data_IF_591293962659
#
_entry.id   IF_591293962659
#
_cell.length_a   1.000
_cell.length_b   1.000
_cell.length_c   1.000
_cell.angle_alpha   90.00
_cell.angle_beta   90.00
_cell.angle_gamma   90.00
#
_symmetry.space_group_name_H-M   'P 1'
#
loop_
_entity.id
_entity.type
_entity.pdbx_description
1 polymer ?
#
# COMPACT_ATOMS: atom_id res chain seq x y z
N UNK A 1 -56.75 -12.26 -16.66
CA UNK A 1 -56.42 -12.66 -15.80
C UNK A 1 -55.08 -13.65 -15.83
N UNK A 2 -54.72 -14.58 -16.78
CA UNK A 2 -53.40 -15.06 -16.62
C UNK A 2 -52.38 -14.56 -16.87
N UNK A 3 -52.12 -13.16 -17.64
CA UNK A 3 -51.14 -12.46 -18.26
C UNK A 3 -50.62 -11.79 -16.63
N UNK A 4 -51.96 -10.95 -15.90
CA UNK A 4 -51.92 -10.54 -15.05
C UNK A 4 -50.62 -11.20 -13.43
N UNK A 5 -50.97 -12.72 -13.55
CA UNK A 5 -50.40 -13.55 -12.58
C UNK A 5 -48.95 -13.76 -13.23
N UNK A 6 -48.32 -13.69 -14.50
CA UNK A 6 -47.51 -13.88 -14.63
C UNK A 6 -46.40 -12.49 -14.73
N UNK A 7 -47.16 -11.26 -14.56
CA UNK A 7 -46.06 -10.30 -14.58
C UNK A 7 -45.88 -10.00 -13.02
N UNK A 8 -46.80 -10.45 -11.99
CA UNK A 8 -46.54 -9.81 -10.47
C UNK A 8 -45.45 -10.78 -10.67
N UNK A 9 -45.85 -12.25 -10.74
CA UNK A 9 -45.05 -13.29 -10.27
C UNK A 9 -43.49 -13.15 -10.61
N UNK A 10 -43.60 -12.22 -11.90
CA UNK A 10 -41.95 -11.77 -12.75
C UNK A 10 -41.42 -10.38 -11.96
N UNK A 11 -42.47 -9.88 -11.24
CA UNK A 11 -42.04 -9.22 -10.17
C UNK A 11 -41.33 -8.77 -9.15
N UNK A 12 -42.28 -10.09 -8.35
CA UNK A 12 -41.62 -10.43 -7.24
C UNK A 12 -40.65 -11.61 -7.50
N UNK A 13 -40.10 -12.40 -7.88
CA UNK A 13 -39.12 -12.87 -8.32
C UNK A 13 -37.82 -12.05 -8.62
N UNK A 14 -37.88 -10.13 -9.22
CA UNK A 14 -37.27 -9.74 -9.37
C UNK A 14 -36.89 -9.15 -7.76
N UNK A 15 -37.86 -8.29 -7.11
CA UNK A 15 -37.74 -8.28 -5.67
C UNK A 15 -37.17 -9.03 -4.63
N UNK A 16 -37.31 -9.99 -5.10
CA UNK A 16 -36.80 -11.22 -4.21
C UNK A 16 -35.17 -10.96 -4.20
N UNK A 17 -34.35 -11.25 -5.76
CA UNK A 17 -33.35 -11.11 -6.32
C UNK A 17 -32.98 -9.87 -6.10
N UNK A 18 -33.15 -8.94 -5.85
CA UNK A 18 -32.97 -7.74 -5.45
C UNK A 18 -32.35 -7.29 -3.71
N UNK A 19 -33.35 -8.30 -3.00
CA UNK A 19 -33.17 -8.09 -1.65
C UNK A 19 -32.05 -9.43 -1.13
N UNK A 20 -32.29 -10.65 -1.80
CA UNK A 20 -30.96 -11.39 -1.37
C UNK A 20 -29.79 -10.59 -1.86
N UNK A 21 -29.44 -10.05 -2.87
CA UNK A 21 -28.24 -9.20 -3.20
C UNK A 21 -28.20 -8.22 -1.86
N UNK A 22 -28.80 -7.32 -1.84
CA UNK A 22 -28.71 -6.45 -0.93
C UNK A 22 -28.14 -7.53 0.76
N UNK A 23 -28.65 -8.16 1.68
CA UNK A 23 -28.66 -8.72 1.99
C UNK A 23 -27.23 -9.48 2.31
N UNK A 24 -26.99 -10.01 0.93
CA UNK A 24 -25.57 -10.79 0.66
C UNK A 24 -24.45 -9.63 0.55
N UNK A 25 -24.43 -8.72 0.38
CA UNK A 25 -23.79 -7.44 0.05
C UNK A 25 -23.46 -7.27 1.54
N UNK A 26 -24.56 -6.91 2.56
CA UNK A 26 -24.22 -6.48 3.95
C UNK A 26 -24.17 -7.95 4.71
N UNK A 27 -23.85 -8.88 4.59
CA UNK A 27 -23.33 -10.31 4.96
C UNK A 27 -21.89 -10.29 4.82
N UNK A 28 -21.36 -9.63 3.65
CA UNK A 28 -20.12 -9.94 2.73
C UNK A 28 -19.40 -8.55 3.57
N UNK A 29 -19.88 -7.40 3.90
CA UNK A 29 -19.32 -6.12 4.76
C UNK A 29 -19.16 -6.32 5.89
N UNK A 30 -19.47 -7.31 6.45
CA UNK A 30 -20.07 -6.75 7.99
C UNK A 30 -18.90 -8.43 8.20
N UNK A 31 -19.00 -9.58 7.49
CA UNK A 31 -17.97 -10.34 7.36
C UNK A 31 -16.32 -9.92 7.51
N UNK A 32 -16.29 -9.16 6.32
CA UNK A 32 -14.92 -8.54 6.18
C UNK A 32 -14.23 -7.48 7.12
N UNK A 33 -15.42 -6.61 7.60
CA UNK A 33 -15.18 -5.83 9.01
C UNK A 33 -14.64 -6.64 10.47
N UNK A 34 -15.45 -7.95 10.04
CA UNK A 34 -15.07 -8.87 11.52
C UNK A 34 -13.46 -9.51 11.36
N UNK A 35 -13.00 -9.80 10.16
CA UNK A 35 -12.10 -10.58 9.44
C UNK A 35 -11.09 -9.20 9.97
N UNK A 36 -11.12 -8.05 9.62
CA UNK A 36 -9.90 -6.67 9.63
C UNK A 36 -9.78 -6.76 11.53
N UNK A 37 -11.03 -6.98 12.26
CA UNK A 37 -11.05 -6.38 13.60
C UNK A 37 -10.06 -7.80 14.42
N UNK A 38 -10.71 -8.96 14.29
CA UNK A 38 -9.80 -10.20 14.57
C UNK A 38 -8.01 -9.88 13.99
N UNK A 39 -7.99 -9.97 12.96
CA UNK A 39 -6.35 -9.68 12.63
C UNK A 39 -5.56 -8.64 13.20
N UNK A 40 -6.41 -7.07 13.42
CA UNK A 40 -5.72 -6.62 14.31
C UNK A 40 -5.70 -6.97 15.67
N UNK A 41 -6.98 -7.12 16.17
CA UNK A 41 -6.48 -7.86 17.68
C UNK A 41 -5.42 -9.08 17.85
N UNK A 42 -4.90 -9.93 16.79
CA UNK A 42 -4.07 -10.64 16.78
C UNK A 42 -2.93 -10.67 16.24
N UNK A 43 -2.80 -9.17 16.01
CA UNK A 43 -1.34 -8.65 15.32
C UNK A 43 -1.30 -7.57 16.75
N UNK A 44 -2.62 -6.96 16.89
CA UNK A 44 -1.73 -6.35 18.81
C UNK A 44 -1.49 -7.42 20.08
N UNK A 45 -2.26 -8.52 19.88
CA UNK A 45 -1.76 -9.77 20.62
C UNK A 45 -0.40 -10.52 20.24
N UNK A 46 -0.10 -10.45 19.06
CA UNK A 46 1.16 -11.08 18.64
C UNK A 46 2.27 -10.17 19.14
N UNK A 47 2.24 -8.81 18.84
CA UNK A 47 2.85 -7.59 19.09
C UNK A 47 3.48 -7.56 20.66
N UNK A 48 2.05 -7.34 21.59
CA UNK A 48 2.05 -7.56 23.10
C UNK A 48 3.38 -8.88 23.29
N UNK A 49 2.73 -10.19 23.40
CA UNK A 49 3.22 -11.32 23.54
C UNK A 49 4.99 -11.45 23.27
N UNK A 50 5.41 -10.94 21.71
CA UNK A 50 6.88 -11.06 21.16
C UNK A 50 7.62 -9.91 22.18
N UNK A 51 6.96 -8.63 22.15
CA UNK A 51 7.66 -7.87 23.66
C UNK A 51 7.75 -8.54 24.89
N UNK A 52 6.80 -9.36 25.28
CA UNK A 52 6.76 -9.68 26.88
C UNK A 52 8.04 -11.43 26.73
N UNK A 53 8.09 -12.08 25.62
CA UNK A 53 8.89 -12.54 25.47
C UNK A 53 10.47 -12.18 25.62
N UNK A 54 10.80 -11.43 25.15
CA UNK A 54 12.20 -10.75 25.44
C UNK A 54 12.85 -10.10 26.64
N UNK A 55 12.39 -11.00 27.90
CA UNK A 55 12.47 -10.55 29.12
C UNK A 55 13.73 -9.65 29.55
N UNK A 56 13.72 -8.43 29.44
CA UNK A 56 14.10 -7.87 30.30
C UNK A 56 13.42 -6.93 30.14
N UNK A 57 12.91 -6.17 31.67
CA UNK A 57 11.97 -4.84 32.28
C UNK A 57 12.58 -3.80 32.14
N UNK A 58 12.62 -3.26 30.89
CA UNK A 58 12.31 -1.75 30.26
C UNK A 58 11.35 -0.79 30.83
N UNK A 59 11.06 -0.36 32.34
CA UNK A 59 10.14 0.15 33.16
C UNK A 59 10.42 1.40 32.30
N UNK A 60 9.02 2.08 32.18
CA UNK A 60 8.71 3.18 32.24
C UNK A 60 9.17 3.99 30.95
N UNK A 61 8.65 3.51 29.65
CA UNK A 61 8.31 5.10 28.18
C UNK A 61 7.76 4.37 27.84
N UNK A 62 6.02 3.76 28.42
CA UNK A 62 4.52 3.44 27.80
C UNK A 62 3.82 4.80 27.13
N UNK A 63 4.39 6.36 27.40
CA UNK A 63 4.17 7.36 26.57
C UNK A 63 4.71 7.87 25.47
N UNK A 64 5.87 7.30 24.80
CA UNK A 64 6.57 8.18 24.07
C UNK A 64 7.16 7.43 23.17
N UNK A 65 6.35 5.71 22.66
CA UNK A 65 6.71 5.36 21.75
C UNK A 65 5.85 5.70 20.36
N UNK A 66 6.06 6.73 19.41
CA UNK A 66 5.50 7.27 18.44
C UNK A 66 4.98 5.80 17.51
N UNK A 67 3.39 6.27 17.40
CA UNK A 67 2.96 4.78 16.89
C UNK A 67 2.91 4.88 15.61
N UNK A 68 3.79 4.26 14.93
CA UNK A 68 4.50 4.30 13.53
C UNK A 68 3.08 4.06 12.38
N UNK A 69 3.34 4.82 11.54
CA UNK A 69 2.40 4.97 10.96
C UNK A 69 3.47 5.00 8.98
N UNK A 70 2.92 4.20 8.23
CA UNK A 70 3.66 3.58 7.20
C UNK A 70 3.06 4.02 5.79
N UNK A 71 3.29 4.87 5.19
CA UNK A 71 2.58 5.21 3.88
C UNK A 71 2.84 4.48 2.98
N UNK A 72 2.32 3.56 1.83
CA UNK A 72 2.68 2.74 0.44
C UNK A 72 2.06 3.87 -0.28
N UNK A 73 3.09 4.25 -1.73
CA UNK A 73 2.33 4.23 -2.53
C UNK A 73 1.47 3.70 -3.94
N UNK A 74 0.65 3.81 -4.14
CA UNK A 74 -0.08 2.81 -4.86
C UNK A 74 0.37 3.22 -6.79
N UNK A 75 0.50 2.56 -7.34
CA UNK A 75 0.79 2.53 -8.79
C UNK A 75 0.42 1.29 -10.03
N UNK A 76 0.00 1.49 -11.07
CA UNK A 76 -0.23 0.45 -12.21
C UNK A 76 1.28 -0.51 -12.50
N UNK A 77 2.26 0.45 -11.55
CA UNK A 77 3.05 -0.77 -11.90
C UNK A 77 3.59 -2.22 -11.51
N UNK A 78 3.93 -3.24 -12.75
CA UNK A 78 4.10 -4.33 -11.85
C UNK A 78 4.88 -4.65 -10.61
N UNK A 79 5.72 -3.86 -10.50
CA UNK A 79 6.51 -4.14 -9.44
C UNK A 79 5.64 -3.68 -7.95
N UNK A 80 4.65 -3.00 -7.92
CA UNK A 80 3.44 -2.09 -7.26
C UNK A 80 3.01 -3.48 -5.94
N UNK A 81 2.46 -4.67 -6.32
CA UNK A 81 2.52 -6.00 -5.75
C UNK A 81 3.96 -5.96 -4.86
N UNK A 82 4.86 -6.06 -4.68
CA UNK A 82 6.19 -6.20 -4.12
C UNK A 82 6.19 -5.31 -2.71
N UNK A 83 6.07 -4.16 -3.51
CA UNK A 83 6.20 -3.14 -2.61
C UNK A 83 4.71 -2.93 -1.49
N UNK A 84 3.56 -3.26 -2.17
CA UNK A 84 2.36 -3.36 -0.62
C UNK A 84 3.14 -4.09 0.12
N UNK A 85 3.42 -5.63 -0.58
CA UNK A 85 3.88 -6.47 0.61
C UNK A 85 4.58 -5.98 1.60
N UNK A 86 5.40 -5.60 0.93
CA UNK A 86 7.38 -4.84 1.93
C UNK A 86 6.15 -4.10 2.97
N UNK A 87 5.44 -2.91 2.28
CA UNK A 87 5.03 -2.20 3.31
C UNK A 87 4.25 -2.55 4.40
N UNK A 88 3.70 -4.01 4.10
CA UNK A 88 2.56 -4.47 5.28
C UNK A 88 3.54 -5.13 6.20
N UNK A 89 4.67 -5.88 5.55
CA UNK A 89 5.40 -6.17 6.82
C UNK A 89 6.26 -4.90 7.51
N UNK A 90 6.61 -4.06 6.92
CA UNK A 90 7.21 -3.13 7.76
C UNK A 90 6.18 -2.99 9.33
N UNK A 91 4.76 -2.58 8.85
CA UNK A 91 3.73 -2.22 9.34
C UNK A 91 3.76 -2.99 10.67
N UNK A 92 3.55 -4.59 10.19
CA UNK A 92 3.55 -5.87 11.05
C UNK A 92 5.21 -5.41 12.29
N UNK A 93 6.15 -5.30 11.22
CA UNK A 93 7.16 -5.66 12.56
C UNK A 93 7.28 -4.17 13.07
N UNK A 94 6.67 -3.04 13.18
CA UNK A 94 6.50 -2.03 13.71
C UNK A 94 5.11 -1.59 14.42
N UNK A 95 4.45 -2.59 14.68
CA UNK A 95 3.41 -2.66 15.27
C UNK A 95 2.35 -1.37 14.78
N UNK A 96 2.86 -1.10 13.70
CA UNK A 96 2.25 0.40 13.42
C UNK A 96 1.10 0.24 12.28
N UNK A 97 0.41 1.64 11.79
CA UNK A 97 -0.50 1.64 10.77
C UNK A 97 -0.28 1.89 9.74
N UNK A 98 -1.11 1.29 8.22
CA UNK A 98 -0.76 1.57 7.00
C UNK A 98 -1.26 2.12 6.27
N UNK A 99 -1.35 2.68 5.51
CA UNK A 99 -2.15 3.25 4.58
C UNK A 99 -1.22 3.66 3.18
N UNK A 100 -2.23 3.00 1.83
CA UNK A 100 -2.00 2.97 0.84
C UNK A 100 -2.37 4.03 0.25
N UNK A 101 -1.60 4.99 -0.17
CA UNK A 101 -2.26 6.25 -1.00
C UNK A 101 -2.09 5.96 -2.36
N UNK A 102 -2.99 6.33 -3.26
CA UNK A 102 -2.86 6.84 -4.52
C UNK A 102 -3.58 7.95 -5.07
N UNK A 103 -2.79 8.71 -6.11
CA UNK A 103 -2.89 9.78 -6.29
C UNK A 103 -3.34 10.12 -8.09
N UNK A 104 -3.97 10.14 -8.23
CA UNK A 104 -4.71 10.67 -9.40
C UNK A 104 -4.87 11.76 -9.78
N UNK A 105 -3.86 11.42 -11.03
CA UNK A 105 -3.55 12.79 -11.63
C UNK A 105 -4.75 13.27 -12.87
N UNK A 106 -4.41 14.46 -13.49
CA UNK A 106 -5.70 14.16 -14.25
C UNK A 106 -5.43 13.76 -15.77
N UNK A 107 -4.02 13.48 -16.27
CA UNK A 107 -3.74 12.32 -17.33
C UNK A 107 -4.55 10.91 -17.31
N UNK A 108 -4.99 10.60 -16.26
CA UNK A 108 -5.65 9.36 -15.59
C UNK A 108 -6.17 8.74 -17.07
N UNK A 109 -7.31 9.96 -17.57
CA UNK A 109 -8.04 9.20 -18.58
C UNK A 109 -7.28 8.60 -19.60
N UNK A 110 -5.77 8.62 -19.94
CA UNK A 110 -4.51 8.07 -20.77
C UNK A 110 -4.11 6.81 -20.61
N UNK A 111 -4.56 6.08 -19.54
CA UNK A 111 -4.01 4.88 -18.98
C UNK A 111 -4.90 3.70 -20.05
N UNK A 112 -4.24 3.13 -20.57
CA UNK A 112 -4.80 2.00 -20.77
C UNK A 112 -4.86 0.84 -20.00
N UNK A 113 -5.92 0.14 -20.20
CA UNK A 113 -7.26 -1.16 -19.86
C UNK A 113 -5.89 -1.84 -18.97
N UNK A 114 -4.85 -2.34 -19.59
CA UNK A 114 -4.04 -3.22 -18.65
C UNK A 114 -3.08 -2.61 -17.28
N UNK A 115 -3.09 -1.14 -17.66
CA UNK A 115 -2.50 -0.21 -16.19
C UNK A 115 -3.68 -0.10 -15.48
N UNK A 116 -5.06 0.41 -15.63
CA UNK A 116 -5.91 0.12 -14.81
C UNK A 116 -6.23 -1.16 -14.17
N UNK A 117 -6.31 -2.51 -14.87
CA UNK A 117 -6.49 -3.64 -14.73
C UNK A 117 -5.43 -3.81 -13.48
N UNK A 118 -4.29 -3.56 -13.39
CA UNK A 118 -3.26 -3.40 -12.83
C UNK A 118 -3.38 -2.74 -11.55
N UNK A 119 -3.56 -1.39 -11.69
CA UNK A 119 -3.89 -0.92 -10.68
C UNK A 119 -4.69 -0.79 -9.88
N UNK A 120 -6.18 -1.35 -10.04
CA UNK A 120 -6.99 -1.85 -9.25
C UNK A 120 -6.79 -3.36 -8.26
N UNK A 121 -5.65 -3.84 -9.62
CA UNK A 121 -5.08 -5.17 -8.53
C UNK A 121 -4.31 -4.84 -7.24
N UNK A 122 -3.56 -3.91 -7.55
CA UNK A 122 -2.92 -3.36 -6.37
C UNK A 122 -3.27 -2.71 -5.07
N UNK A 123 -5.05 -1.90 -5.56
CA UNK A 123 -5.36 -1.46 -4.80
C UNK A 123 -6.41 -2.57 -3.60
N UNK A 124 -6.88 -3.58 -4.90
CA UNK A 124 -7.21 -4.79 -3.97
C UNK A 124 -6.69 -5.79 -2.84
N UNK A 125 -5.05 -5.77 -3.58
CA UNK A 125 -4.10 -6.30 -2.33
C UNK A 125 -4.21 -5.64 -1.24
N UNK A 126 -3.45 -4.79 -1.33
CA UNK A 126 -3.63 -3.75 0.03
C UNK A 126 -4.50 -3.76 0.21
N UNK A 127 -5.62 -3.50 0.37
CA UNK A 127 -7.03 -3.68 0.88
C UNK A 127 -7.12 -4.94 1.80
N UNK A 128 -7.44 -5.97 1.31
CA UNK A 128 -7.03 -7.62 1.54
C UNK A 128 -6.00 -7.18 2.76
N UNK A 129 -5.05 -7.01 2.77
CA UNK A 129 -3.89 -7.09 3.55
C UNK A 129 -3.54 -6.58 4.87
N UNK A 130 -5.25 -5.20 4.76
CA UNK A 130 -5.01 -4.58 5.99
C UNK A 130 -5.10 -3.07 5.92
N UNK A 131 -4.71 -2.54 4.76
CA UNK A 131 -4.41 -1.05 4.80
C UNK A 131 -5.25 -0.29 4.27
N UNK A 132 -5.50 0.69 4.72
CA UNK A 132 -6.56 1.80 4.59
C UNK A 132 -6.17 2.71 3.13
N UNK A 133 -7.21 2.41 2.38
CA UNK A 133 -7.05 3.02 1.03
C UNK A 133 -7.46 4.41 0.51
N UNK A 134 -6.59 5.73 0.28
CA UNK A 134 -6.89 6.73 0.29
C UNK A 134 -6.39 7.13 -1.20
N UNK A 135 -7.26 7.70 -1.60
CA UNK A 135 -7.21 8.49 -3.23
C UNK A 135 -7.44 10.13 -3.05
N UNK A 136 -6.01 10.84 -3.35
CA UNK A 136 -6.14 12.13 -3.57
C UNK A 136 -5.87 12.11 -5.33
N UNK A 137 -5.91 13.54 -5.32
CA UNK A 137 -6.48 14.13 -7.00
C UNK A 137 -5.42 15.43 -6.75
N UNK A 138 -4.48 15.46 -7.81
CA UNK A 138 -3.17 16.49 -7.76
C UNK A 138 -2.28 16.24 -9.26
N UNK A 139 -1.80 17.43 -9.54
CA UNK A 139 -1.40 16.93 -11.07
C UNK A 139 0.18 16.80 -10.41
N UNK A 140 0.43 17.24 -9.42
CA UNK A 140 2.03 17.29 -8.90
C UNK A 140 1.89 15.75 -8.14
N UNK A 141 2.35 14.51 -8.02
CA UNK A 141 2.38 13.24 -7.40
C UNK A 141 3.34 13.63 -6.39
N UNK A 142 4.61 14.39 -6.54
CA UNK A 142 5.75 13.99 -4.60
C UNK A 142 4.74 15.07 -3.96
N UNK A 143 4.16 16.26 -4.24
CA UNK A 143 3.96 17.09 -3.27
C UNK A 143 2.59 16.88 -2.69
N UNK A 144 1.89 15.99 -3.73
CA UNK A 144 0.40 15.21 -3.30
C UNK A 144 0.64 13.83 -1.99
N UNK A 145 1.97 13.56 -2.12
CA UNK A 145 1.92 12.21 -1.39
C UNK A 145 2.86 13.31 0.06
N UNK A 146 3.50 14.31 0.03
CA UNK A 146 4.08 15.03 0.97
C UNK A 146 3.11 15.72 1.50
N UNK A 147 2.25 16.34 1.04
CA UNK A 147 0.99 16.71 2.27
C UNK A 147 0.39 15.86 3.09
N UNK A 148 -0.02 15.02 1.79
CA UNK A 148 -1.00 13.96 2.81
C UNK A 148 -0.07 13.29 3.90
N UNK A 149 1.52 13.14 3.75
CA UNK A 149 2.28 12.40 5.12
C UNK A 149 2.00 13.58 6.08
N UNK A 150 2.16 14.76 5.85
CA UNK A 150 2.55 15.46 6.97
C UNK A 150 0.81 15.52 7.47
N UNK A 151 0.53 15.90 6.98
CA UNK A 151 -1.34 15.68 7.67
C UNK A 151 -2.20 14.63 8.29
N UNK A 152 -1.49 13.21 7.81
CA UNK A 152 -1.76 12.04 8.26
C UNK A 152 -0.58 11.40 9.63
N UNK A 153 -0.12 12.34 9.98
CA UNK A 153 1.18 11.84 10.81
C UNK A 153 1.99 10.83 10.40
N UNK A 154 1.96 10.45 8.99
CA UNK A 154 3.33 9.65 8.49
C UNK A 154 4.24 9.55 8.86
N UNK A 155 5.29 8.56 9.67
CA UNK A 155 6.26 8.45 9.84
C UNK A 155 7.60 7.62 8.98
N UNK A 156 6.82 6.69 7.92
CA UNK A 156 7.78 6.14 7.17
C UNK A 156 6.44 6.23 5.55
N UNK A 157 7.33 6.34 4.37
CA UNK A 157 7.07 6.39 3.17
C UNK A 157 7.45 5.34 2.46
N UNK A 158 6.95 4.41 1.68
CA UNK A 158 7.22 3.52 1.18
C UNK A 158 6.77 3.87 -0.48
N UNK A 159 7.84 3.55 -1.20
CA UNK A 159 7.77 4.05 -2.52
C UNK A 159 8.53 2.82 -3.16
N UNK A 160 7.73 2.45 -4.87
CA UNK A 160 8.83 1.75 -5.65
C UNK A 160 9.77 2.43 -6.55
N UNK A 161 11.01 2.15 -7.08
CA UNK A 161 11.88 2.97 -7.73
C UNK A 161 11.68 2.95 -8.69
N UNK A 162 11.41 4.64 -9.66
CA UNK A 162 11.16 4.81 -10.63
C UNK A 162 11.97 4.15 -11.66
N UNK A 163 11.42 3.03 -12.61
CA UNK A 163 12.52 2.60 -13.90
C UNK A 163 13.10 3.43 -14.84
N UNK A 164 12.73 5.19 -14.65
CA UNK A 164 13.17 6.31 -15.24
C UNK A 164 14.65 7.08 -15.17
N UNK A 165 15.64 5.85 -15.58
CA UNK A 165 16.95 6.22 -15.38
C UNK A 165 17.44 7.68 -15.79
N UNK A 166 17.73 8.53 -15.32
CA UNK A 166 18.43 9.84 -15.62
C UNK A 166 19.23 9.60 -16.66
N UNK A 167 19.34 10.17 -17.99
CA UNK A 167 19.68 9.88 -19.19
C UNK A 167 21.05 11.12 -19.22
N UNK A 168 19.95 12.33 -18.62
CA UNK A 168 21.02 13.63 -18.86
C UNK A 168 21.24 14.14 -17.68
N UNK A 169 21.93 15.59 -16.98
CA UNK A 169 22.33 16.21 -15.96
C UNK A 169 21.32 16.93 -15.37
N UNK A 170 20.39 17.22 -16.99
CA UNK A 170 19.25 18.40 -17.04
C UNK A 170 17.70 18.04 -17.10
N UNK A 171 17.99 16.55 -16.77
CA UNK A 171 16.43 16.10 -16.25
C UNK A 171 15.89 16.28 -15.22
N UNK A 172 15.02 16.23 -15.42
CA UNK A 172 13.33 16.74 -14.38
C UNK A 172 13.85 15.73 -12.88
N UNK A 173 14.15 15.82 -11.61
CA UNK A 173 14.69 15.47 -10.32
C UNK A 173 12.78 14.16 -10.22
N UNK A 174 13.85 12.87 -10.02
CA UNK A 174 12.81 11.69 -9.77
C UNK A 174 12.02 11.83 -8.74
N UNK A 175 10.83 11.18 -8.80
CA UNK A 175 9.68 10.51 -7.54
C UNK A 175 10.46 11.33 -6.53
N UNK A 176 11.59 10.35 -6.21
CA UNK A 176 12.07 10.42 -4.94
C UNK A 176 13.63 11.42 -4.54
N UNK A 177 13.92 11.76 -5.67
CA UNK A 177 14.60 12.84 -5.14
C UNK A 177 13.67 14.34 -4.75
N UNK A 178 12.59 14.14 -5.27
CA UNK A 178 11.33 15.00 -4.96
C UNK A 178 10.70 15.07 -3.61
N UNK A 179 10.29 13.71 -3.00
CA UNK A 179 10.16 13.74 -2.05
C UNK A 179 11.27 13.17 -0.88
N UNK A 180 12.57 13.22 -1.21
CA UNK A 180 13.56 13.13 -0.06
C UNK A 180 13.86 15.22 0.32
N UNK A 181 13.32 15.87 -0.66
CA UNK A 181 12.96 17.38 -0.46
C UNK A 181 11.80 18.22 -0.05
N UNK A 182 10.51 17.64 -0.51
CA UNK A 182 9.72 17.79 0.11
C UNK A 182 9.38 17.34 1.11
N UNK A 183 9.51 16.39 1.76
CA UNK A 183 9.03 15.73 3.60
C UNK A 183 10.86 15.02 3.77
N UNK A 184 11.29 15.62 4.47
CA UNK A 184 12.82 15.95 5.03
C UNK A 184 12.82 14.99 6.40
N UNK A 185 11.45 15.28 7.02
CA UNK A 185 11.26 14.49 8.21
C UNK A 185 11.11 13.13 8.18
N UNK A 186 10.54 12.37 7.26
CA UNK A 186 9.94 11.27 7.14
C UNK A 186 11.17 10.32 6.52
N UNK A 187 11.05 8.99 7.12
CA UNK A 187 11.45 7.67 6.44
C UNK A 187 11.24 7.36 5.00
N UNK A 188 12.07 7.77 3.98
CA UNK A 188 11.77 6.64 3.01
C UNK A 188 12.46 5.86 2.63
N UNK A 189 11.36 4.77 2.20
CA UNK A 189 11.88 3.61 1.90
C UNK A 189 11.45 3.29 0.73
N UNK A 190 12.81 2.62 -0.23
CA UNK A 190 12.89 2.52 -1.99
C UNK A 190 12.80 1.29 -1.94
N UNK A 191 12.22 0.59 -2.55
CA UNK A 191 12.23 -0.48 -3.22
C UNK A 191 12.51 -0.68 -4.52
N UNK A 192 13.70 -1.91 -4.67
CA UNK A 192 13.97 -1.54 -6.16
C UNK A 192 13.23 -2.43 -6.80
N UNK A 193 13.01 -2.10 -8.22
CA UNK A 193 12.02 -3.06 -9.18
C UNK A 193 13.45 -4.24 -9.47
N UNK A 194 13.43 -5.24 -9.15
CA UNK A 194 14.25 -6.76 -9.30
C UNK A 194 14.37 -6.33 -11.44
N UNK A 195 13.23 -6.41 -11.67
CA UNK A 195 13.18 -6.74 -13.27
C UNK A 195 14.24 -5.48 -13.96
N UNK A 196 14.08 -4.05 -14.07
CA UNK A 196 15.06 -3.06 -14.47
C UNK A 196 15.87 -3.42 -14.28
N UNK A 197 16.50 -4.29 -12.73
CA UNK A 197 18.26 -4.32 -12.76
C UNK A 197 18.77 -5.64 -13.60
N UNK A 198 17.96 -6.40 -14.06
CA UNK A 198 18.20 -7.68 -14.72
C UNK A 198 18.10 -7.44 -16.36
N UNK A 199 18.05 -5.95 -16.53
CA UNK A 199 18.03 -5.98 -18.22
C UNK A 199 19.06 -4.75 -18.61
N UNK A 200 20.00 -4.79 -17.68
CA UNK A 200 21.30 -3.55 -17.66
C UNK A 200 22.41 -4.51 -17.66
N UNK A 201 22.81 -4.92 -18.72
CA UNK A 201 24.02 -6.06 -19.33
C UNK A 201 24.93 -5.58 -19.36
N UNK A 202 25.50 -4.11 -18.93
CA UNK A 202 26.44 -3.19 -18.50
C UNK A 202 27.06 -2.90 -17.21
N UNK A 203 26.68 -3.48 -16.29
CA UNK A 203 26.63 -3.59 -14.88
C UNK A 203 26.44 -5.04 -14.09
N UNK A 204 27.98 -6.01 -14.67
CA UNK A 204 28.00 -6.63 -13.80
C UNK A 204 28.15 -6.68 -12.09
N UNK A 205 27.19 -6.95 -10.96
CA UNK A 205 27.73 -6.61 -9.80
C UNK A 205 29.17 -7.00 -9.79
N UNK A 206 30.18 -7.10 -9.68
CA UNK A 206 32.08 -7.39 -9.13
C UNK A 206 31.66 -6.87 -7.91
N UNK A 207 31.33 -8.51 -7.33
CA UNK A 207 31.28 -8.42 -5.90
C UNK A 207 32.98 -8.29 -5.30
N UNK A 208 32.89 -7.21 -4.77
CA UNK A 208 33.86 -7.10 -4.02
C UNK A 208 34.20 -7.39 -2.51
N UNK A 209 34.82 -8.71 -2.80
CA UNK A 209 35.38 -9.61 -1.63
C UNK A 209 36.07 -8.52 -1.33
N UNK A 210 35.57 -8.24 0.20
CA UNK A 210 36.39 -7.63 0.78
C UNK A 210 37.81 -9.12 1.12
N UNK A 211 39.08 -8.27 1.07
CA UNK A 211 40.06 -9.11 1.27
C UNK A 211 40.54 -9.69 2.67
N UNK A 212 39.82 -10.60 2.77
CA UNK A 212 40.54 -11.05 4.51
C UNK A 212 41.73 -11.01 4.65
N UNK A 213 42.37 -10.50 6.33
CA UNK A 213 43.71 -10.09 5.75
C UNK A 213 44.15 -11.53 6.55
N UNK A 214 45.03 -11.78 6.09
CA UNK A 214 46.19 -12.97 6.17
C UNK A 214 46.89 -12.82 7.13
N UNK A 215 46.69 -13.67 8.16
CA UNK A 215 47.51 -13.88 9.47
C UNK A 215 48.49 -14.34 8.94
#
# INVERSE_FOLDING_TARGET
MKDVILIVGMALTFLFGWFLMEQLDRFLYENQKRIRLDTMEFATFWCYNTIKRGGETVQNNENNLSKEHILVCLSSSPSNERIVRMAVKMAQAFCGSLTALYVQTPGYSGMNAEDIARLQANIRLAQQLGAEIITTHGEDVPTQIAEYARLSDVTKIVIGRSGVQRRHFWSEPTLTEQLITLAPEMDIHIIPDAEVYKSDPRKPFSAVRPALPTA
#
